data_IF_049077166494
#
_entry.id   IF_049077166494
#
_cell.length_a   1.000
_cell.length_b   1.000
_cell.length_c   1.000
_cell.angle_alpha   90.00
_cell.angle_beta   90.00
_cell.angle_gamma   90.00
#
_symmetry.space_group_name_H-M   'P 1'
#
loop_
_entity.id
_entity.type
_entity.pdbx_description
1 polymer ?
#
# COMPACT_ATOMS: atom_id res chain seq x y z
N UNK A 1 21.44 31.57 -2.99
CA UNK A 1 21.18 29.41 -3.34
C UNK A 1 19.90 29.75 -2.70
N UNK A 2 19.23 28.66 -3.55
CA UNK A 2 18.20 28.36 -2.43
C UNK A 2 18.61 26.76 -1.64
N UNK A 3 17.99 26.06 -1.03
CA UNK A 3 17.52 24.94 0.28
C UNK A 3 18.54 23.69 -0.30
N UNK A 4 17.92 23.89 -2.20
CA UNK A 4 18.04 22.54 -2.61
C UNK A 4 19.72 22.68 -3.24
N UNK A 5 20.21 23.32 -3.71
CA UNK A 5 21.26 24.07 -3.76
C UNK A 5 22.16 23.93 -2.91
N UNK A 6 22.38 24.56 -1.31
CA UNK A 6 22.57 24.84 -0.41
C UNK A 6 23.01 23.28 -0.26
N UNK A 7 22.14 22.13 -0.36
CA UNK A 7 22.32 20.58 0.49
C UNK A 7 22.97 19.65 -0.85
N UNK A 8 23.17 20.32 -1.90
CA UNK A 8 23.32 20.02 -3.52
C UNK A 8 22.24 18.33 -3.32
N UNK A 9 20.86 18.63 -3.32
CA UNK A 9 19.34 18.05 -3.27
C UNK A 9 19.29 17.33 -4.54
N UNK A 10 19.05 16.03 -4.82
CA UNK A 10 18.98 15.22 -5.73
C UNK A 10 17.42 15.90 -6.84
N UNK A 11 17.29 16.44 -6.96
CA UNK A 11 16.59 17.03 -8.00
C UNK A 11 14.96 17.51 -6.88
N UNK A 12 15.29 17.30 -5.30
CA UNK A 12 14.44 17.71 -4.03
C UNK A 12 14.56 18.71 -3.40
N UNK A 13 13.49 19.42 -3.22
CA UNK A 13 13.38 20.84 -2.31
C UNK A 13 13.86 20.67 -0.79
N UNK A 14 13.85 19.47 -0.45
CA UNK A 14 13.88 18.94 1.07
C UNK A 14 14.09 17.73 1.24
N UNK A 15 15.03 17.26 2.54
CA UNK A 15 14.84 15.31 2.72
C UNK A 15 13.32 14.93 3.33
N UNK A 16 12.69 15.40 2.83
CA UNK A 16 11.27 14.37 3.09
C UNK A 16 11.24 13.56 1.78
N UNK A 17 10.81 12.39 2.15
CA UNK A 17 10.02 11.25 1.42
C UNK A 17 8.16 10.86 1.70
N UNK A 18 7.75 11.04 0.61
CA UNK A 18 6.12 11.22 0.87
C UNK A 18 5.57 10.34 -0.75
N UNK A 19 5.21 9.22 -0.95
CA UNK A 19 5.04 8.48 -2.04
C UNK A 19 3.43 8.78 -2.99
N UNK A 20 2.88 9.19 -1.81
CA UNK A 20 1.71 9.77 -2.27
C UNK A 20 1.87 11.43 -2.84
N UNK A 21 2.76 12.19 -2.70
CA UNK A 21 3.20 13.73 -2.88
C UNK A 21 3.94 13.14 -4.06
N UNK A 22 5.17 12.27 -4.03
CA UNK A 22 6.41 12.09 -5.42
C UNK A 22 6.13 10.37 -5.54
N UNK A 23 5.92 10.27 -6.88
CA UNK A 23 5.93 8.87 -6.87
C UNK A 23 6.85 8.31 -6.94
N UNK A 24 8.38 8.72 -7.37
CA UNK A 24 9.49 8.55 -7.49
C UNK A 24 10.09 8.00 -6.17
N UNK A 25 9.36 8.45 -4.90
CA UNK A 25 10.03 8.60 -3.77
C UNK A 25 9.36 6.33 -3.54
N UNK A 26 8.84 6.02 -4.53
CA UNK A 26 8.01 4.19 -3.62
C UNK A 26 9.47 3.75 -3.80
N UNK A 27 9.81 3.96 -4.43
CA UNK A 27 11.57 3.11 -4.98
C UNK A 27 12.06 2.86 -3.64
N UNK A 28 12.02 4.17 -2.42
CA UNK A 28 13.30 3.91 -1.63
C UNK A 28 12.63 3.24 -0.08
N UNK A 29 13.33 2.87 0.16
CA UNK A 29 13.19 1.55 1.54
C UNK A 29 14.50 0.92 2.26
N UNK A 30 14.79 2.01 3.01
CA UNK A 30 16.26 2.11 3.94
C UNK A 30 16.33 0.93 4.79
N UNK A 31 17.36 0.88 5.38
CA UNK A 31 17.63 -0.26 6.40
C UNK A 31 16.39 -1.22 6.23
N UNK A 32 16.26 -2.25 7.16
CA UNK A 32 15.22 -3.59 7.18
C UNK A 32 15.55 -4.51 6.55
N UNK A 33 16.42 -4.24 5.87
CA UNK A 33 16.76 -5.63 4.81
C UNK A 33 15.86 -6.99 4.81
N UNK A 34 16.23 -7.19 5.95
CA UNK A 34 15.82 -9.13 6.28
C UNK A 34 14.28 -8.52 6.47
N UNK A 35 13.90 -7.46 6.98
CA UNK A 35 12.14 -7.73 6.45
C UNK A 35 11.64 -7.26 5.19
N UNK A 36 12.47 -6.65 4.65
CA UNK A 36 12.40 -6.33 3.21
C UNK A 36 12.05 -7.64 2.14
N UNK A 37 13.25 -8.33 2.52
CA UNK A 37 13.90 -9.58 1.69
C UNK A 37 12.36 -10.43 2.05
N UNK A 38 11.93 -10.49 3.54
CA UNK A 38 11.38 -11.80 3.90
C UNK A 38 10.01 -11.27 3.08
N UNK A 39 9.47 -10.00 3.28
CA UNK A 39 8.12 -9.85 2.07
C UNK A 39 8.41 -10.23 0.50
N UNK A 40 9.32 -9.67 -0.02
CA UNK A 40 9.68 -9.87 -1.43
C UNK A 40 9.85 -11.21 -1.39
N UNK A 41 10.16 -12.23 -0.35
CA UNK A 41 10.47 -13.58 -0.66
C UNK A 41 8.44 -14.42 -0.73
N UNK A 42 7.64 -13.97 0.42
CA UNK A 42 6.63 -14.63 0.31
C UNK A 42 6.06 -13.83 -0.97
N UNK A 43 6.23 -12.34 -1.23
CA UNK A 43 5.44 -12.10 -2.71
C UNK A 43 5.38 -13.01 -3.60
N UNK A 44 7.13 -13.42 -3.86
CA UNK A 44 7.54 -14.19 -4.84
C UNK A 44 6.62 -15.68 -5.13
N UNK A 45 6.58 -16.27 -3.96
CA UNK A 45 5.92 -17.66 -3.73
C UNK A 45 4.56 -17.14 -4.18
N UNK A 46 4.04 -16.48 -4.05
CA UNK A 46 2.26 -16.18 -4.43
C UNK A 46 2.40 -16.32 -5.74
N UNK A 47 3.60 -15.71 -6.68
CA UNK A 47 2.85 -15.66 -7.67
C UNK A 47 3.55 -17.34 -8.38
N UNK A 48 4.54 -18.11 -7.97
CA UNK A 48 4.87 -19.49 -8.45
C UNK A 48 3.78 -20.68 -8.43
N UNK A 49 3.28 -20.49 -7.00
CA UNK A 49 1.95 -21.09 -7.03
C UNK A 49 0.61 -20.33 -7.10
N UNK A 50 -0.02 -21.31 -8.31
CA UNK A 50 -1.16 -20.60 -8.56
C UNK A 50 -2.09 -19.92 -7.98
N UNK A 51 -1.73 -18.53 -7.59
CA UNK A 51 -2.24 -17.88 -6.68
C UNK A 51 -2.24 -16.16 -6.71
N UNK A 52 -2.39 -15.90 -5.62
CA UNK A 52 -2.19 -14.23 -5.50
C UNK A 52 -1.59 -13.80 -3.88
N UNK A 53 -1.10 -12.75 -3.78
CA UNK A 53 -0.84 -12.43 -2.88
C UNK A 53 -1.82 -11.92 -1.54
N UNK A 54 -1.61 -12.31 -0.74
CA UNK A 54 -2.56 -12.26 0.60
C UNK A 54 -1.82 -11.86 1.75
N UNK A 55 -1.53 -10.37 2.61
CA UNK A 55 -0.32 -10.50 3.56
C UNK A 55 -0.84 -9.16 3.99
N UNK A 56 -0.81 -8.68 5.36
CA UNK A 56 -1.32 -8.22 6.25
C UNK A 56 0.08 -7.56 7.18
N UNK A 57 0.13 -6.15 7.27
CA UNK A 57 1.54 -5.43 7.67
C UNK A 57 0.94 -4.12 8.71
N UNK A 58 1.80 -4.81 9.43
CA UNK A 58 1.27 -3.94 11.02
C UNK A 58 2.50 -2.99 11.64
N UNK A 59 2.63 -2.27 12.73
CA UNK A 59 3.24 -1.71 13.55
C UNK A 59 2.92 0.00 13.47
N UNK A 60 3.92 0.18 14.88
CA UNK A 60 3.39 1.75 15.01
C UNK A 60 3.22 3.06 14.30
N UNK A 61 2.64 3.89 13.91
CA UNK A 61 2.81 5.02 12.98
C UNK A 61 3.85 5.64 12.96
N UNK A 62 4.27 5.73 11.91
CA UNK A 62 5.57 6.37 11.35
C UNK A 62 6.49 5.26 11.20
N UNK A 63 6.45 4.01 11.57
CA UNK A 63 6.91 3.28 11.15
C UNK A 63 7.43 2.42 9.84
N UNK A 64 6.52 3.46 8.92
CA UNK A 64 6.55 3.15 7.42
C UNK A 64 5.49 2.08 6.63
N UNK A 65 4.77 1.77 7.46
CA UNK A 65 3.67 0.86 6.46
C UNK A 65 3.09 1.38 4.80
N UNK A 66 2.62 2.24 5.07
CA UNK A 66 2.31 3.25 4.20
C UNK A 66 3.42 2.97 2.79
N UNK A 67 4.99 3.63 2.92
CA UNK A 67 6.08 3.79 2.56
C UNK A 67 6.25 1.74 1.52
N UNK A 68 5.90 1.08 3.09
CA UNK A 68 6.08 -0.08 2.43
C UNK A 68 5.30 -0.52 0.99
N UNK A 69 3.88 -0.30 1.11
CA UNK A 69 2.95 -0.51 0.18
C UNK A 69 3.78 -0.06 -1.43
N UNK A 70 3.96 1.43 -0.95
CA UNK A 70 3.91 1.93 -2.43
C UNK A 70 5.64 1.18 -2.56
N UNK A 71 6.61 0.85 -1.93
CA UNK A 71 7.44 0.29 -2.40
C UNK A 71 7.30 -1.14 -3.05
N UNK A 72 6.16 -2.13 -2.36
CA UNK A 72 6.10 -3.29 -2.93
C UNK A 72 5.31 -3.15 -4.31
N UNK A 73 4.20 -2.20 -4.54
CA UNK A 73 3.97 -1.78 -5.79
C UNK A 73 5.02 -1.50 -6.79
N UNK A 74 6.02 -0.81 -6.77
CA UNK A 74 7.31 -0.51 -7.14
C UNK A 74 8.04 -1.91 -7.71
N UNK A 75 8.33 -2.79 -6.64
CA UNK A 75 8.85 -4.11 -6.64
C UNK A 75 8.02 -4.84 -7.45
N UNK A 76 6.64 -4.74 -7.54
CA UNK A 76 6.34 -5.74 -8.57
C UNK A 76 5.63 -5.32 -9.67
N UNK A 77 5.82 -3.97 -9.92
CA UNK A 77 5.77 -3.39 -11.55
C UNK A 77 7.20 -3.87 -12.54
N UNK A 78 8.33 -3.44 -11.31
CA UNK A 78 9.77 -3.08 -11.95
C UNK A 78 10.34 -4.44 -11.54
N UNK A 79 10.36 -5.29 -10.54
CA UNK A 79 11.95 -5.90 -10.00
C UNK A 79 11.17 -7.26 -10.32
N UNK A 80 9.66 -7.73 -10.33
CA UNK A 80 9.66 -9.24 -9.68
C UNK A 80 9.25 -9.80 -10.90
N UNK A 81 10.70 -10.28 -11.54
CA UNK A 81 9.46 -11.56 -12.84
C UNK A 81 8.90 -12.63 -12.59
N UNK A 82 8.33 -13.03 -11.26
CA UNK A 82 7.17 -14.12 -11.06
C UNK A 82 5.84 -13.08 -11.84
N UNK A 83 6.15 -11.84 -11.23
CA UNK A 83 4.75 -11.13 -11.15
C UNK A 83 4.52 -10.81 -12.82
N UNK A 84 5.71 -11.13 -13.54
CA UNK A 84 5.66 -10.72 -15.02
C UNK A 84 5.05 -11.54 -15.66
N UNK A 85 4.23 -12.87 -15.50
CA UNK A 85 4.19 -14.04 -16.50
C UNK A 85 2.43 -13.06 -16.47
N UNK A 86 1.92 -12.28 -15.47
CA UNK A 86 0.35 -11.94 -15.61
C UNK A 86 0.95 -10.23 -15.33
N UNK A 87 0.41 -9.38 -16.00
CA UNK A 87 1.06 -7.73 -15.47
C UNK A 87 0.05 -7.77 -14.48
N UNK A 88 0.86 -7.36 -13.10
CA UNK A 88 0.10 -6.77 -11.63
C UNK A 88 -0.81 -5.89 -11.95
N UNK A 89 -2.10 -6.06 -12.18
CA UNK A 89 -2.98 -4.43 -11.61
C UNK A 89 -2.81 -4.37 -10.70
N UNK A 90 -2.15 -3.18 -9.97
CA UNK A 90 -2.28 -2.84 -9.02
C UNK A 90 -3.07 -1.32 -7.95
N UNK A 91 -3.89 -1.51 -7.19
CA UNK A 91 -5.01 -0.40 -6.62
C UNK A 91 -4.87 -0.06 -5.21
N UNK A 92 -4.63 1.28 -4.67
CA UNK A 92 -4.44 1.96 -3.39
C UNK A 92 -5.55 2.20 -2.91
N UNK A 93 -5.91 2.20 -1.78
CA UNK A 93 -7.25 2.41 -1.23
C UNK A 93 -6.82 2.74 0.38
N UNK A 94 -7.00 3.79 0.83
CA UNK A 94 -6.97 4.27 2.15
C UNK A 94 -8.55 3.92 2.63
N UNK A 95 -8.73 2.82 3.70
CA UNK A 95 -10.09 2.39 4.07
C UNK A 95 -10.53 3.41 4.85
N UNK A 96 -12.02 3.74 4.27
CA UNK A 96 -12.54 4.15 5.37
C UNK A 96 -13.83 4.04 5.93
N UNK A 97 -13.50 3.72 7.15
CA UNK A 97 -14.58 2.76 8.17
C UNK A 97 -15.36 3.47 9.11
N UNK A 98 -16.89 3.81 8.75
CA UNK A 98 -17.34 4.45 10.38
C UNK A 98 -18.32 3.62 11.37
N UNK A 99 -19.06 3.78 12.37
CA UNK A 99 -19.62 3.10 13.27
C UNK A 99 -20.76 2.57 12.87
N UNK A 100 -21.50 2.82 11.58
CA UNK A 100 -22.46 2.13 10.63
C UNK A 100 -21.99 1.61 9.58
N UNK A 101 -20.81 1.32 8.98
CA UNK A 101 -20.18 0.46 8.05
C UNK A 101 -20.17 -0.77 7.95
N UNK A 102 -20.72 -1.40 6.82
CA UNK A 102 -20.93 -2.99 6.79
C UNK A 102 -19.49 -3.42 5.43
N UNK A 103 -19.83 -4.54 4.99
CA UNK A 103 -19.21 -5.25 3.97
C UNK A 103 -19.88 -4.56 2.63
N UNK A 104 -20.46 -3.78 2.69
CA UNK A 104 -20.95 -2.86 1.20
C UNK A 104 -20.13 -2.07 0.99
N UNK A 105 -20.24 -1.06 2.15
CA UNK A 105 -19.50 0.03 2.20
C UNK A 105 -17.84 -0.38 1.66
N UNK A 106 -17.16 -1.22 2.63
CA UNK A 106 -16.20 -1.92 1.92
C UNK A 106 -16.31 -2.53 0.83
N UNK A 107 -16.73 -3.16 -0.09
CA UNK A 107 -16.99 -3.70 -1.42
C UNK A 107 -16.88 -2.44 -2.62
N UNK A 108 -18.05 -1.50 -1.69
CA UNK A 108 -18.32 -0.21 -2.80
C UNK A 108 -16.73 0.36 -2.74
N UNK A 109 -16.12 0.50 -2.06
CA UNK A 109 -14.68 1.17 -1.85
C UNK A 109 -13.40 0.42 -3.03
N UNK A 110 -13.71 -0.94 -3.31
CA UNK A 110 -13.08 -1.97 -3.43
C UNK A 110 -13.05 -1.24 -5.13
N UNK A 111 -14.53 -1.83 -5.43
CA UNK A 111 -14.97 -1.86 -6.88
C UNK A 111 -14.75 -0.57 -7.33
N UNK A 112 -15.23 0.93 -6.85
CA UNK A 112 -15.11 1.94 -7.23
C UNK A 112 -13.33 2.31 -7.47
N UNK A 113 -12.62 1.76 -6.14
CA UNK A 113 -11.32 2.23 -6.98
C UNK A 113 -10.73 1.38 -8.56
N UNK A 114 -10.93 0.45 -8.39
CA UNK A 114 -11.24 -0.34 -9.52
C UNK A 114 -11.60 0.42 -10.83
N UNK A 115 -12.76 0.79 -10.73
CA UNK A 115 -13.47 2.06 -11.90
C UNK A 115 -14.31 0.84 -13.14
N UNK A 116 -14.67 1.83 -13.60
CA UNK A 116 -15.63 0.62 -14.48
C UNK A 116 -15.10 1.04 -15.62
N UNK A 117 -14.34 1.90 -16.15
CA UNK A 117 -13.37 1.92 -17.59
C UNK A 117 -12.92 0.72 -18.04
N UNK A 118 -12.07 0.42 -16.52
CA UNK A 118 -11.04 -0.65 -16.41
C UNK A 118 -11.74 -2.37 -16.90
N UNK A 119 -13.50 -2.31 -15.98
CA UNK A 119 -13.83 -3.35 -16.25
C UNK A 119 -14.07 -3.82 -17.75
N UNK A 120 -14.95 -2.37 -18.16
CA UNK A 120 -15.67 -2.11 -19.83
C UNK A 120 -14.52 -3.06 -20.59
N UNK A 121 -13.11 -2.24 -20.06
CA UNK A 121 -12.52 -2.65 -21.70
C UNK A 121 -11.80 -3.97 -21.95
N UNK A 122 -11.70 -4.91 -20.39
CA UNK A 122 -11.44 -6.12 -20.18
C UNK A 122 -12.77 -7.08 -20.72
N UNK A 123 -14.08 -6.74 -20.57
CA UNK A 123 -14.96 -7.33 -21.16
C UNK A 123 -15.08 -6.91 -22.80
N UNK A 124 -14.51 -6.15 -23.38
CA UNK A 124 -14.51 -5.31 -24.88
C UNK A 124 -13.28 -6.48 -25.46
N UNK A 125 -11.97 -6.24 -25.04
CA UNK A 125 -11.38 -7.08 -25.15
C UNK A 125 -11.33 -8.74 -25.31
N UNK A 126 -12.23 -9.30 -24.03
CA UNK A 126 -12.83 -10.77 -24.15
C UNK A 126 -13.69 -10.61 -25.24
N UNK A 127 -14.53 -9.95 -25.29
CA UNK A 127 -15.44 -9.92 -26.79
C UNK A 127 -14.82 -9.72 -27.70
N UNK A 128 -13.65 -9.46 -27.50
CA UNK A 128 -12.83 -9.62 -29.31
C UNK A 128 -12.20 -10.04 -29.93
N UNK A 129 -12.16 -11.24 -28.96
CA UNK A 129 -11.08 -12.74 -28.82
C UNK A 129 -11.93 -13.77 -28.66
N UNK A 130 -13.29 -13.69 -28.15
CA UNK A 130 -14.62 -15.10 -28.15
C UNK A 130 -15.79 -15.08 -29.41
N UNK A 131 -15.85 -16.17 -29.70
CA UNK A 131 -17.39 -16.59 -30.76
C UNK A 131 -18.47 -16.17 -29.31
N UNK A 132 -18.56 -16.33 -28.11
CA UNK A 132 -19.59 -16.39 -26.92
C UNK A 132 -19.59 -16.10 -26.01
N UNK A 133 -19.78 -14.81 -25.79
CA UNK A 133 -19.15 -13.82 -24.77
C UNK A 133 -20.10 -14.74 -23.71
N UNK A 134 -21.21 -14.95 -24.04
CA UNK A 134 -22.17 -15.07 -22.85
C UNK A 134 -21.97 -16.21 -22.13
N UNK A 135 -20.98 -17.75 -22.66
CA UNK A 135 -21.23 -18.73 -22.28
C UNK A 135 -19.52 -18.10 -21.26
N UNK A 136 -18.35 -17.36 -21.54
CA UNK A 136 -16.89 -17.08 -21.60
C UNK A 136 -17.70 -16.33 -19.97
N UNK A 137 -18.50 -15.43 -20.01
CA UNK A 137 -19.27 -14.62 -18.75
C UNK A 137 -19.75 -15.55 -17.84
N UNK A 138 -20.50 -15.94 -18.04
CA UNK A 138 -21.14 -17.37 -17.63
C UNK A 138 -19.77 -18.45 -16.42
N UNK A 139 -18.69 -18.91 -17.45
CA UNK A 139 -17.81 -19.02 -17.25
C UNK A 139 -16.96 -19.22 -15.96
N UNK A 140 -16.66 -17.17 -16.26
CA UNK A 140 -16.07 -16.16 -15.13
C UNK A 140 -16.65 -15.75 -13.93
N UNK A 141 -17.88 -16.02 -14.22
CA UNK A 141 -18.63 -15.65 -12.96
C UNK A 141 -19.04 -16.05 -12.33
N UNK A 142 -19.42 -17.58 -12.61
CA UNK A 142 -20.37 -18.89 -12.15
C UNK A 142 -21.67 -18.54 -11.44
N UNK A 143 -22.18 -17.58 -12.19
CA UNK A 143 -23.45 -16.91 -11.35
C UNK A 143 -24.16 -16.07 -12.97
N UNK A 144 -25.44 -16.36 -13.08
CA UNK A 144 -26.36 -15.78 -14.08
C UNK A 144 -26.53 -14.11 -13.94
N UNK A 145 -26.72 -13.55 -12.83
CA UNK A 145 -26.71 -12.38 -12.69
C UNK A 145 -25.59 -11.76 -13.12
N UNK A 146 -24.61 -12.17 -12.21
CA UNK A 146 -22.91 -11.66 -12.39
C UNK A 146 -22.93 -11.48 -13.48
N UNK A 147 -22.96 -12.19 -14.84
CA UNK A 147 -22.73 -12.29 -16.29
C UNK A 147 -23.33 -11.49 -17.11
N UNK A 148 -25.16 -11.44 -16.40
CA UNK A 148 -25.51 -10.76 -17.36
C UNK A 148 -25.06 -9.22 -17.23
N UNK A 149 -24.88 -8.80 -15.59
CA UNK A 149 -24.36 -7.70 -15.28
C UNK A 149 -23.34 -7.16 -15.82
N UNK A 150 -22.06 -8.24 -16.02
CA UNK A 150 -21.51 -7.98 -16.44
C UNK A 150 -21.38 -7.81 -18.33
N UNK A 151 -22.28 -8.39 -19.14
CA UNK A 151 -22.44 -7.93 -20.51
C UNK A 151 -23.21 -7.15 -20.42
N UNK A 152 -23.98 -6.48 -19.40
CA UNK A 152 -24.26 -4.53 -19.85
C UNK A 152 -22.94 -3.95 -19.61
N UNK A 153 -22.16 -3.86 -18.54
CA UNK A 153 -21.19 -3.11 -18.71
C UNK A 153 -20.67 -2.66 -19.80
N UNK A 154 -20.69 -3.47 -20.87
CA UNK A 154 -19.88 -3.43 -22.18
C UNK A 154 -21.40 -1.75 -23.03
N UNK A 155 -22.62 -2.61 -22.61
CA UNK A 155 -23.77 -2.02 -23.63
C UNK A 155 -23.45 -0.06 -23.38
N UNK A 156 -22.62 0.26 -22.24
CA UNK A 156 -22.72 1.66 -22.08
C UNK A 156 -24.04 2.41 -22.27
N UNK A 157 -23.64 3.83 -22.25
CA UNK A 157 -24.73 4.94 -21.35
C UNK A 157 -24.90 4.68 -20.07
N UNK A 158 -26.59 4.12 -20.20
CA UNK A 158 -27.44 4.39 -19.13
C UNK A 158 -27.62 3.12 -18.44
N UNK A 159 -27.51 1.81 -19.12
CA UNK A 159 -27.33 0.59 -19.36
C UNK A 159 -26.26 0.39 -18.68
N UNK A 160 -24.90 0.54 -18.96
CA UNK A 160 -24.20 0.50 -18.53
C UNK A 160 -23.28 0.86 -17.21
N UNK A 161 -23.82 1.88 -16.75
CA UNK A 161 -24.16 2.90 -15.55
C UNK A 161 -24.69 1.89 -14.67
N UNK A 162 -25.55 1.84 -14.66
CA UNK A 162 -26.91 0.62 -14.24
C UNK A 162 -26.38 -0.57 -13.64
N UNK A 163 -25.27 -1.38 -14.52
CA UNK A 163 -24.81 -2.45 -14.24
C UNK A 163 -23.60 -2.08 -13.36
N UNK A 164 -22.85 -1.04 -13.37
CA UNK A 164 -21.81 -0.60 -12.68
C UNK A 164 -22.16 -0.70 -11.00
N UNK A 165 -23.75 0.28 -10.89
CA UNK A 165 -23.97 0.51 -9.66
C UNK A 165 -24.30 -1.16 -9.19
N UNK A 166 -25.27 -1.98 -9.99
CA UNK A 166 -24.94 -3.04 -9.34
C UNK A 166 -23.76 -3.87 -8.68
N UNK A 167 -22.47 -3.82 -9.78
CA UNK A 167 -21.70 -4.41 -9.17
C UNK A 167 -20.55 -3.45 -7.68
N UNK A 168 -21.43 -2.18 -7.95
CA UNK A 168 -20.72 -1.29 -6.57
C UNK A 168 -21.49 -2.21 -5.50
N UNK A 169 -22.18 -2.74 -5.48
CA UNK A 169 -24.03 -3.07 -4.76
C UNK A 169 -24.58 -2.36 -3.74
N UNK A 170 -24.94 -1.34 -5.21
CA UNK A 170 -26.11 -0.49 -4.85
C UNK A 170 -27.47 -1.39 -4.94
N UNK A 171 -27.98 -1.17 -3.91
CA UNK A 171 -29.60 -1.14 -4.05
C UNK A 171 -30.26 -0.80 -5.54
N UNK A 172 -31.00 -1.99 -6.00
CA UNK A 172 -31.76 -1.37 -7.45
C UNK A 172 -32.96 -1.40 -7.48
N UNK A 173 -33.72 -1.09 -8.13
CA UNK A 173 -35.39 -0.56 -8.25
C UNK A 173 -36.27 -2.34 -8.80
N UNK A 174 -36.97 -2.26 -9.18
CA UNK A 174 -37.85 -3.57 -10.10
C UNK A 174 -37.45 -3.35 -11.07
N UNK A 175 -37.70 -1.95 -11.54
CA UNK A 175 -37.38 -2.15 -12.73
C UNK A 175 -36.12 -1.95 -13.98
N UNK A 176 -35.34 -1.05 -12.76
CA UNK A 176 -33.70 -1.36 -12.51
C UNK A 176 -33.41 -2.50 -13.20
N UNK A 177 -33.76 -3.69 -12.79
CA UNK A 177 -33.28 -5.37 -11.96
C UNK A 177 -33.36 -5.48 -12.91
N UNK A 178 -34.72 -5.52 -13.99
CA UNK A 178 -35.61 -6.29 -15.36
C UNK A 178 -34.74 -5.58 -16.35
N UNK A 179 -34.46 -4.48 -16.65
CA UNK A 179 -33.37 -3.89 -17.50
C UNK A 179 -31.99 -4.50 -17.94
N UNK A 180 -31.74 -5.16 -16.65
CA UNK A 180 -30.21 -5.44 -16.72
C UNK A 180 -31.03 -7.15 -16.73
N UNK A 181 -31.64 -7.17 -16.94
CA UNK A 181 -32.06 -9.06 -16.84
C UNK A 181 -31.46 -9.45 -15.68
N UNK A 182 -31.46 -9.18 -14.56
CA UNK A 182 -31.17 -9.92 -12.81
C UNK A 182 -32.33 -9.69 -12.30
N UNK A 183 -32.18 -10.93 -11.44
CA UNK A 183 -33.55 -10.97 -10.28
C UNK A 183 -33.48 -10.23 -8.97
N UNK A 184 -31.87 -9.71 -8.75
CA UNK A 184 -31.78 -8.92 -7.12
C UNK A 184 -30.66 -8.36 -7.58
N UNK A 185 -30.79 -7.08 -6.76
CA UNK A 185 -29.17 -6.11 -6.47
C UNK A 185 -28.27 -7.21 -5.68
N UNK A 186 -27.04 -6.93 -5.90
CA UNK A 186 -25.88 -7.75 -5.90
C UNK A 186 -25.61 -7.37 -3.68
N UNK A 187 -25.57 -6.39 -3.58
CA UNK A 187 -25.66 -6.39 -1.99
C UNK A 187 -26.74 -6.72 -1.22
N UNK A 188 -27.78 -7.19 -2.05
CA UNK A 188 -29.27 -7.96 -1.25
C UNK A 188 -28.69 -9.26 -0.87
N UNK A 189 -27.99 -10.00 -1.41
CA UNK A 189 -27.08 -11.54 -1.69
C UNK A 189 -26.13 -11.49 -0.62
N UNK A 190 -25.98 -10.48 -0.30
CA UNK A 190 -24.53 -10.88 1.01
C UNK A 190 -23.14 -11.11 0.71
N UNK A 191 -22.38 -10.68 1.98
CA UNK A 191 -21.26 -10.52 1.71
C UNK A 191 -20.51 -11.79 0.59
N UNK A 192 -20.77 -12.93 0.86
CA UNK A 192 -20.74 -14.08 0.30
C UNK A 192 -19.82 -13.84 -1.22
N UNK A 193 -21.29 -13.50 -1.77
CA UNK A 193 -22.29 -13.13 -3.10
C UNK A 193 -21.25 -12.26 -3.81
N UNK A 194 -20.88 -10.62 -3.05
CA UNK A 194 -20.25 -9.55 -3.24
C UNK A 194 -18.75 -10.03 -3.36
N UNK A 195 -18.10 -11.02 -2.64
CA UNK A 195 -16.90 -11.65 -2.51
C UNK A 195 -16.85 -12.13 -3.68
N UNK A 196 -17.68 -12.72 -4.10
CA UNK A 196 -17.67 -14.12 -5.99
C UNK A 196 -17.89 -12.42 -6.78
N UNK A 197 -18.35 -12.02 -7.00
CA UNK A 197 -18.64 -10.49 -7.69
C UNK A 197 -17.29 -9.93 -7.98
N UNK A 198 -16.51 -9.57 -7.36
CA UNK A 198 -15.20 -9.15 -7.02
C UNK A 198 -14.22 -10.23 -7.47
N UNK A 199 -13.74 -11.85 -6.78
CA UNK A 199 -13.21 -12.77 -7.72
C UNK A 199 -13.57 -13.00 -9.28
N UNK A 200 -15.07 -13.15 -9.16
CA UNK A 200 -15.33 -13.13 -11.15
C UNK A 200 -14.61 -11.89 -12.12
N UNK A 201 -14.61 -10.59 -11.29
CA UNK A 201 -14.07 -9.41 -11.94
C UNK A 201 -12.36 -9.48 -11.97
N UNK A 202 -11.95 -10.26 -11.23
CA UNK A 202 -10.38 -10.69 -10.91
C UNK A 202 -10.30 -12.03 -12.15
N UNK A 203 -10.92 -13.03 -12.04
CA UNK A 203 -10.71 -14.16 -13.03
C UNK A 203 -11.17 -13.18 -14.42
N UNK A 204 -11.81 -12.38 -14.51
CA UNK A 204 -11.80 -11.61 -16.27
C UNK A 204 -10.53 -10.80 -16.08
N UNK A 205 -9.88 -9.96 -15.58
CA UNK A 205 -8.74 -9.53 -15.02
C UNK A 205 -7.74 -10.68 -15.48
N UNK A 206 -7.28 -11.69 -14.92
CA UNK A 206 -6.28 -12.88 -15.81
C UNK A 206 -7.09 -13.48 -17.24
N UNK A 207 -8.15 -13.26 -17.50
CA UNK A 207 -8.60 -13.84 -19.15
C UNK A 207 -7.50 -12.45 -19.87
N UNK A 208 -7.23 -11.38 -19.41
CA UNK A 208 -6.89 -10.12 -19.90
C UNK A 208 -5.34 -10.14 -19.56
N UNK A 209 -4.43 -10.95 -19.00
CA UNK A 209 -3.13 -11.26 -19.07
C UNK A 209 -3.00 -10.35 -17.83
N UNK A 210 -3.62 -10.00 -16.74
CA UNK A 210 -3.70 -8.88 -15.80
C UNK A 210 -3.81 -9.79 -14.38
N UNK A 211 -3.56 -9.36 -13.16
CA UNK A 211 -3.54 -9.97 -11.94
C UNK A 211 -4.36 -8.91 -10.82
N UNK A 212 -5.30 -9.06 -10.34
CA UNK A 212 -5.43 -8.13 -9.33
C UNK A 212 -5.24 -7.68 -8.21
N UNK A 213 -4.89 -6.73 -7.55
CA UNK A 213 -3.99 -6.59 -5.97
C UNK A 213 -4.76 -5.98 -6.01
N UNK A 214 -4.87 -5.33 -4.30
CA UNK A 214 -5.36 -4.33 -3.45
C UNK A 214 -4.27 -4.53 -2.91
N UNK A 215 -3.95 -2.94 -2.43
CA UNK A 215 -3.20 -2.00 -1.29
C UNK A 215 -3.56 -1.46 -0.53
N UNK A 216 -4.09 -1.76 0.51
CA UNK A 216 -5.40 -1.13 1.18
C UNK A 216 -4.15 -0.48 2.78
N UNK A 217 -4.59 0.68 3.17
CA UNK A 217 -3.78 1.31 4.03
C UNK A 217 -5.08 1.38 4.85
N UNK A 218 -4.44 2.15 6.50
CA UNK A 218 -5.61 2.67 7.52
C UNK A 218 -5.90 1.49 7.91
N UNK A 219 -6.15 0.08 7.90
CA UNK A 219 -7.38 -1.11 8.01
C UNK A 219 -7.22 -0.94 9.46
N UNK A 220 -6.76 0.08 10.43
CA UNK A 220 -7.32 -0.19 11.44
C UNK A 220 -8.41 0.74 11.81
N UNK A 221 -8.98 1.40 10.74
CA UNK A 221 -10.67 2.05 10.78
C UNK A 221 -11.92 0.90 10.78
N UNK A 222 -11.12 -0.28 10.87
CA UNK A 222 -12.20 -1.86 11.06
C UNK A 222 -12.42 -1.40 12.44
N UNK A 223 -11.63 -0.98 13.30
CA UNK A 223 -12.15 -1.34 14.80
C UNK A 223 -13.01 0.40 14.80
N UNK A 224 -13.61 0.99 14.24
CA UNK A 224 -14.69 2.27 14.25
C UNK A 224 -16.17 1.23 14.21
N UNK A 225 -16.04 0.34 13.56
CA UNK A 225 -17.32 -0.76 13.31
C UNK A 225 -17.71 -1.35 14.53
N UNK A 226 -19.13 -0.38 15.02
CA UNK A 226 -19.89 -0.61 16.20
C UNK A 226 -20.45 -1.60 16.54
N UNK A 227 -21.63 -2.11 15.15
CA UNK A 227 -22.44 -2.81 15.45
C UNK A 227 -22.07 -4.83 15.04
N UNK A 228 -22.54 -5.42 15.83
CA UNK A 228 -22.09 -6.90 16.04
C UNK A 228 -22.32 -7.31 14.69
N UNK A 229 -23.59 -6.98 13.83
CA UNK A 229 -23.85 -7.52 12.73
C UNK A 229 -23.02 -7.08 11.43
N UNK A 230 -22.97 -5.75 11.12
CA UNK A 230 -21.79 -5.15 10.34
C UNK A 230 -20.30 -6.10 10.49
N UNK A 231 -19.96 -6.42 12.01
CA UNK A 231 -18.46 -6.91 12.16
C UNK A 231 -18.64 -8.64 11.77
N UNK A 232 -19.70 -9.13 12.09
CA UNK A 232 -19.64 -10.42 11.44
C UNK A 232 -19.89 -10.59 9.94
N UNK A 233 -20.34 -9.34 9.39
CA UNK A 233 -20.53 -9.48 7.80
C UNK A 233 -19.67 -9.15 6.87
N UNK A 234 -18.57 -8.18 7.66
CA UNK A 234 -17.09 -8.29 7.52
C UNK A 234 -15.82 -8.54 7.51
N UNK A 235 -16.69 -9.58 8.53
CA UNK A 235 -15.68 -10.68 8.97
C UNK A 235 -16.00 -12.44 7.75
N UNK A 236 -17.30 -12.00 7.68
CA UNK A 236 -17.14 -13.01 6.42
C UNK A 236 -17.20 -13.21 5.33
N UNK A 237 -16.77 -11.52 4.71
CA UNK A 237 -16.48 -10.89 3.66
C UNK A 237 -14.72 -11.21 3.39
N UNK A 238 -14.12 -10.72 4.34
CA UNK A 238 -12.99 -11.06 4.66
C UNK A 238 -12.11 -12.33 4.37
N UNK A 239 -12.71 -12.93 5.23
CA UNK A 239 -12.61 -14.59 5.43
C UNK A 239 -13.02 -15.27 4.06
N UNK A 240 -14.30 -15.03 3.59
CA UNK A 240 -14.54 -15.28 2.02
C UNK A 240 -13.28 -14.72 0.84
N UNK A 241 -12.77 -13.58 1.08
CA UNK A 241 -11.71 -13.02 0.42
C UNK A 241 -10.61 -13.85 0.39
N UNK A 242 -10.17 -14.30 1.93
CA UNK A 242 -8.88 -14.50 2.08
C UNK A 242 -9.09 -15.92 1.49
N UNK A 243 -10.06 -16.73 1.17
CA UNK A 243 -9.80 -18.55 1.30
C UNK A 243 -8.83 -18.44 -0.23
N UNK A 244 -8.23 -19.56 -0.12
CA UNK A 244 -7.41 -20.72 -0.67
C UNK A 244 -7.85 -20.50 -2.03
N UNK A 245 -8.94 -20.78 -2.39
CA UNK A 245 -9.67 -21.18 -3.76
C UNK A 245 -9.74 -19.87 -4.30
N UNK A 246 -9.38 -18.57 -3.94
CA UNK A 246 -9.08 -17.25 -4.15
C UNK A 246 -8.13 -17.30 -4.50
N UNK A 247 -7.80 -17.56 -6.06
CA UNK A 247 -6.69 -16.84 -7.06
C UNK A 247 -6.09 -16.11 -7.53
N UNK A 248 -7.47 -15.16 -8.04
CA UNK A 248 -7.73 -14.31 -8.90
C UNK A 248 -7.34 -12.38 -8.22
N UNK A 249 -7.90 -12.36 -6.73
CA UNK A 249 -7.48 -11.26 -6.23
C UNK A 249 -6.89 -11.33 -5.07
N UNK A 250 -5.46 -10.63 -5.49
CA UNK A 250 -4.95 -10.17 -4.37
C UNK A 250 -5.15 -8.86 -3.56
N UNK A 251 -4.67 -9.31 -1.66
CA UNK A 251 -4.39 -7.86 -1.45
C UNK A 251 -3.29 -8.31 -0.19
N UNK A 252 -2.54 -6.96 -0.07
CA UNK A 252 -1.63 -6.30 0.97
C UNK A 252 -2.51 -5.57 1.94
N UNK A 253 -2.66 -5.60 2.86
CA UNK A 253 -3.40 -5.00 4.17
C UNK A 253 -2.25 -3.68 5.07
N UNK A 254 -1.99 -2.67 5.26
CA UNK A 254 -1.40 -2.08 6.43
C UNK A 254 -2.11 -1.61 7.36
N UNK A 255 -1.76 -1.99 8.73
CA UNK A 255 -2.68 -1.50 9.79
C UNK A 255 -1.64 -1.12 10.81
N UNK A 256 -2.35 -0.02 11.71
CA UNK A 256 -1.89 0.48 12.83
C UNK A 256 -2.07 -0.70 14.04
N UNK A 257 -1.04 -1.27 14.59
CA UNK A 257 -0.98 -2.03 15.85
C UNK A 257 0.31 -2.50 16.44
N UNK A 258 0.89 -2.03 17.64
CA UNK A 258 1.64 -2.32 18.00
C UNK A 258 1.61 -4.04 18.35
N UNK A 259 1.15 -4.97 18.39
CA UNK A 259 1.06 -6.35 18.66
C UNK A 259 0.08 -6.74 17.30
N UNK A 260 0.04 -8.16 17.43
CA UNK A 260 -1.05 -9.19 16.60
C UNK A 260 -2.39 -8.73 17.65
N UNK A 261 -2.52 -8.39 18.43
CA UNK A 261 -3.20 -8.61 19.35
C UNK A 261 -4.38 -7.08 19.90
N UNK A 262 -3.10 -6.28 19.34
CA UNK A 262 -3.99 -4.65 18.95
C UNK A 262 -4.05 -4.36 17.15
N UNK A 263 -4.37 -5.45 16.67
CA UNK A 263 -5.19 -5.06 15.56
C UNK A 263 -6.79 -5.36 15.40
N UNK A 264 -7.01 -4.71 14.33
CA UNK A 264 -8.89 -5.06 14.06
C UNK A 264 -9.12 -6.50 14.16
N UNK A 265 -10.36 -7.20 15.61
CA UNK A 265 -10.83 -8.32 15.51
C UNK A 265 -10.77 -9.17 13.93
N UNK A 266 -11.08 -8.77 13.37
CA UNK A 266 -11.76 -9.18 12.29
C UNK A 266 -10.33 -9.63 11.19
N UNK A 267 -9.34 -8.91 11.50
CA UNK A 267 -8.25 -9.31 10.67
C UNK A 267 -7.59 -10.84 11.48
N UNK A 268 -7.44 -10.55 13.13
CA UNK A 268 -6.85 -11.78 13.54
C UNK A 268 -7.09 -12.64 14.13
N UNK A 269 -8.69 -13.13 14.15
CA UNK A 269 -9.56 -14.21 14.21
C UNK A 269 -9.00 -15.48 12.99
N UNK A 270 -8.86 -16.35 14.36
CA UNK A 270 -7.89 -17.75 13.52
C UNK A 270 -8.40 -17.93 12.67
N UNK A 271 -9.82 -18.37 11.90
CA UNK A 271 -10.29 -18.84 10.43
C UNK A 271 -9.85 -17.77 9.61
N UNK A 272 -9.42 -16.56 9.43
CA UNK A 272 -8.62 -15.35 8.86
C UNK A 272 -7.00 -15.79 8.76
N UNK A 273 -6.51 -15.86 9.80
CA UNK A 273 -4.98 -16.09 9.57
C UNK A 273 -4.77 -16.88 9.21
N UNK A 274 -5.86 -18.55 9.50
CA UNK A 274 -5.65 -19.58 8.82
C UNK A 274 -5.06 -19.81 7.22
N UNK A 275 -6.14 -18.84 6.67
CA UNK A 275 -6.55 -18.47 5.47
C UNK A 275 -4.95 -17.63 4.67
N UNK A 276 -5.11 -16.48 5.53
CA UNK A 276 -4.06 -15.49 4.77
C UNK A 276 -2.13 -16.39 5.29
N UNK A 277 -2.21 -17.66 6.49
CA UNK A 277 -1.02 -18.16 6.38
C UNK A 277 -0.46 -17.11 7.71
N UNK A 278 0.16 -17.62 8.64
CA UNK A 278 0.91 -17.05 9.49
C UNK A 278 1.84 -16.08 9.35
N UNK A 279 2.65 -17.11 8.10
CA UNK A 279 3.78 -15.81 8.24
C UNK A 279 3.76 -14.59 7.21
N UNK A 280 2.08 -14.40 6.59
CA UNK A 280 2.04 -13.63 6.02
C UNK A 280 1.31 -12.25 7.05
N UNK A 281 1.65 -12.61 8.42
CA UNK A 281 1.28 -11.74 8.93
C UNK A 281 3.02 -10.78 9.52
N UNK A 282 3.06 -9.62 8.92
CA UNK A 282 4.38 -9.23 9.14
C UNK A 282 4.78 -7.47 9.60
N UNK A 283 5.32 -8.25 10.72
CA UNK A 283 5.53 -6.65 11.54
C UNK A 283 6.34 -5.69 11.13
N UNK A 284 6.35 -4.72 10.90
CA UNK A 284 7.34 -3.38 10.71
C UNK A 284 7.70 -2.96 11.80
N UNK A 285 8.67 -3.17 12.94
CA UNK A 285 9.30 -2.47 13.89
C UNK A 285 9.66 -1.11 13.70
N UNK A 286 10.26 -0.69 14.62
CA UNK A 286 11.07 0.85 15.07
C UNK A 286 12.05 -0.16 14.74
N UNK A 287 13.35 0.93 14.27
CA UNK A 287 14.77 0.53 14.12
C UNK A 287 15.05 0.39 15.38
N UNK A 288 15.47 -1.13 15.29
CA UNK A 288 16.09 -1.61 16.61
C UNK A 288 17.24 -1.29 17.38
N UNK A 289 18.22 -0.95 17.16
CA UNK A 289 19.32 -0.49 16.87
C UNK A 289 20.12 0.94 16.32
N UNK A 290 20.95 1.41 17.45
CA UNK A 290 22.00 2.75 16.71
C UNK A 290 22.51 2.09 15.61
N UNK A 291 23.07 0.81 14.96
CA UNK A 291 23.29 0.40 13.95
C UNK A 291 22.33 0.57 12.76
N UNK A 292 21.25 0.19 12.89
CA UNK A 292 19.94 -0.04 12.14
C UNK A 292 19.65 1.98 11.85
N UNK A 293 19.95 2.81 12.68
CA UNK A 293 19.36 3.98 12.62
C UNK A 293 20.56 4.43 12.18
N UNK A 294 21.39 4.50 12.00
CA UNK A 294 22.76 4.30 11.30
C UNK A 294 22.88 4.04 9.50
N UNK A 295 22.34 2.91 9.58
CA UNK A 295 22.49 2.28 8.20
C UNK A 295 20.86 3.43 7.41
N UNK A 296 20.46 3.12 8.07
CA UNK A 296 18.80 4.04 7.37
C UNK A 296 19.27 5.77 7.38
N UNK A 297 20.11 6.20 7.69
CA UNK A 297 20.31 7.71 7.65
C UNK A 297 21.59 7.54 6.57
N UNK A 298 22.46 6.83 6.64
CA UNK A 298 23.42 6.83 5.23
C UNK A 298 22.70 6.49 4.07
N UNK A 299 21.76 5.44 3.97
CA UNK A 299 21.24 5.19 3.47
C UNK A 299 20.06 6.55 2.15
N UNK A 300 19.56 7.10 3.63
CA UNK A 300 18.57 8.47 3.40
C UNK A 300 19.26 9.12 2.66
N UNK A 301 20.82 9.57 2.97
CA UNK A 301 21.05 11.16 2.64
C UNK A 301 21.85 10.26 1.29
N UNK A 302 22.51 9.34 0.78
CA UNK A 302 23.01 8.95 -0.05
C UNK A 302 21.99 8.94 -1.77
N UNK A 303 20.83 8.88 -1.09
CA UNK A 303 19.95 8.51 -2.28
C UNK A 303 19.20 10.37 -2.54
N UNK A 304 19.09 10.96 -1.50
CA UNK A 304 18.50 12.48 -1.28
C UNK A 304 19.59 13.45 -1.76
N UNK A 305 20.98 13.13 -1.80
CA UNK A 305 22.06 14.53 -2.39
C UNK A 305 22.55 14.05 -3.26
N UNK A 306 22.69 14.62 -4.22
CA UNK A 306 23.71 14.29 -5.37
C UNK A 306 24.97 14.18 -5.20
N UNK A 307 25.67 13.29 -5.39
CA UNK A 307 27.10 12.53 -4.58
C UNK A 307 28.16 13.40 -5.41
N UNK A 308 28.13 13.63 -6.67
CA UNK A 308 29.10 14.22 -7.58
C UNK A 308 29.30 15.80 -7.25
N UNK A 309 28.30 16.96 -6.97
CA UNK A 309 27.94 17.71 -6.09
C UNK A 309 28.56 18.29 -4.46
N UNK A 310 27.68 17.41 -3.91
CA UNK A 310 28.25 17.37 -2.56
C UNK A 310 29.73 17.33 -2.51
N UNK A 311 30.76 16.10 -3.47
CA UNK A 311 31.94 15.66 -3.28
C UNK A 311 32.71 16.97 -3.84
N UNK A 312 32.22 17.97 -4.72
CA UNK A 312 32.87 19.30 -5.49
C UNK A 312 32.83 20.48 -4.29
N UNK A 313 32.09 19.86 -3.44
CA UNK A 313 31.62 21.13 -2.89
C UNK A 313 32.23 21.08 -1.04
N UNK A 314 32.01 19.53 -0.83
CA UNK A 314 33.54 19.39 0.50
C UNK A 314 34.67 19.68 -0.03
N UNK A 315 34.85 19.08 -1.21
CA UNK A 315 36.60 19.83 -1.18
C UNK A 315 36.37 21.76 -1.52
N UNK A 316 35.75 21.68 -2.65
CA UNK A 316 35.91 23.56 -2.54
C UNK A 316 35.95 24.32 -1.58
N UNK A 317 34.68 24.06 -0.72
CA UNK A 317 34.97 24.59 0.68
C UNK A 317 35.64 23.74 2.02
N UNK A 318 36.13 22.79 1.78
CA UNK A 318 37.19 22.70 3.01
C UNK A 318 36.66 22.07 3.69
N UNK A 319 35.32 21.83 3.92
CA UNK A 319 34.13 21.67 5.10
C UNK A 319 34.60 20.36 5.94
N UNK A 320 35.66 19.70 5.75
CA UNK A 320 36.00 18.27 6.74
C UNK A 320 35.24 17.62 7.08
N UNK A 321 33.74 17.24 6.58
CA UNK A 321 33.05 16.38 6.55
C UNK A 321 33.03 15.43 5.62
N UNK A 322 33.00 13.36 5.89
CA UNK A 322 32.41 12.64 4.84
C UNK A 322 31.03 12.81 4.06
N UNK A 323 31.81 12.28 2.67
CA UNK A 323 30.32 11.93 1.84
C UNK A 323 29.18 11.45 2.69
N UNK A 324 29.64 10.25 3.34
CA UNK A 324 28.61 9.18 3.79
C UNK A 324 27.57 9.81 4.58
N UNK A 325 28.18 10.97 5.51
CA UNK A 325 27.25 11.79 6.55
C UNK A 325 26.92 13.19 6.09
N UNK A 326 27.75 13.75 5.19
CA UNK A 326 27.05 14.75 4.33
C UNK A 326 25.41 15.42 4.58
N UNK A 327 24.97 16.56 4.70
CA UNK A 327 25.88 17.79 5.51
C UNK A 327 25.86 17.54 6.84
N UNK A 328 26.02 16.21 7.66
CA UNK A 328 26.50 16.65 9.12
C UNK A 328 27.73 16.37 8.93
N UNK A 329 28.59 16.98 10.14
CA UNK A 329 29.90 16.30 10.72
C UNK A 329 29.68 15.04 11.43
N UNK A 330 30.78 14.63 11.46
CA UNK A 330 30.97 13.05 12.13
C UNK A 330 30.57 12.98 13.52
N UNK A 331 30.86 14.03 14.31
CA UNK A 331 30.17 14.20 15.22
C UNK A 331 28.42 14.47 15.47
N UNK A 332 28.22 14.85 14.66
CA UNK A 332 26.81 15.55 14.75
C UNK A 332 25.89 14.32 14.10
N UNK A 333 26.20 13.91 13.62
CA UNK A 333 25.77 12.12 12.79
C UNK A 333 25.43 11.25 14.39
N UNK A 334 26.34 11.07 14.62
CA UNK A 334 26.76 10.19 15.60
C UNK A 334 25.79 10.40 17.02
N UNK A 335 25.66 11.84 17.13
CA UNK A 335 24.64 12.56 18.45
C UNK A 335 23.49 12.57 17.57
N UNK A 336 23.18 12.49 16.73
CA UNK A 336 21.60 12.05 15.95
C UNK A 336 21.18 10.61 15.96
N UNK A 337 22.33 10.14 15.71
CA UNK A 337 21.86 8.59 16.29
C UNK A 337 22.15 7.91 17.44
N UNK A 338 22.61 8.39 18.76
CA UNK A 338 22.50 8.14 19.76
C UNK A 338 20.72 8.63 20.21
N UNK A 339 20.53 9.97 19.75
CA UNK A 339 19.47 10.53 20.27
C UNK A 339 18.47 9.97 19.81
N UNK A 340 18.38 8.91 18.48
CA UNK A 340 17.01 8.80 18.00
C UNK A 340 17.14 7.23 18.65
N UNK A 341 18.36 6.48 19.01
CA UNK A 341 18.24 5.34 19.49
C UNK A 341 17.77 5.04 20.86
N UNK A 342 17.74 6.02 21.72
CA UNK A 342 17.85 6.78 23.29
C UNK A 342 16.68 5.56 23.92
N UNK A 343 15.43 5.64 22.75
CA UNK A 343 14.25 5.23 23.23
C UNK A 343 14.20 4.40 21.47
N UNK A 344 13.99 3.37 21.86
CA UNK A 344 13.62 2.24 20.57
C UNK A 344 12.42 2.49 19.75
N UNK A 345 11.09 2.92 20.71
CA UNK A 345 9.84 3.11 20.15
C UNK A 345 9.93 4.85 19.46
N UNK A 346 10.72 5.18 19.05
CA UNK A 346 10.71 6.73 18.87
C UNK A 346 11.62 6.86 17.25
N UNK A 347 12.69 5.66 17.61
CA UNK A 347 13.55 5.37 16.27
C UNK A 347 13.11 4.65 14.98
N UNK A 348 11.97 5.95 14.59
CA UNK A 348 11.05 5.59 13.07
C UNK A 348 11.40 6.24 12.39
N UNK A 349 11.26 5.55 11.15
CA UNK A 349 11.77 6.53 9.74
C UNK A 349 11.23 7.82 9.58
N UNK A 350 9.94 7.98 10.19
CA UNK A 350 9.17 9.25 10.24
C UNK A 350 10.03 10.05 10.47
N UNK A 351 10.67 9.72 12.15
CA UNK A 351 11.02 11.04 13.00
C UNK A 351 12.26 11.04 12.39
N UNK A 352 13.21 9.85 11.92
CA UNK A 352 14.32 10.29 11.33
C UNK A 352 14.36 11.66 10.37
N UNK A 353 13.78 11.32 9.39
CA UNK A 353 13.70 11.97 8.22
C UNK A 353 13.33 13.11 8.72
N UNK A 354 12.25 13.24 9.94
CA UNK A 354 12.09 15.04 10.10
C UNK A 354 12.92 15.11 10.43
N UNK A 355 14.01 15.07 11.33
CA UNK A 355 15.06 14.91 12.42
C UNK A 355 16.35 15.78 11.49
N UNK A 356 16.53 14.80 9.94
CA UNK A 356 17.22 15.16 9.23
C UNK A 356 16.88 16.63 8.40
N UNK A 357 15.53 16.99 8.15
CA UNK A 357 14.83 17.77 7.54
C UNK A 357 15.33 19.11 8.33
N UNK A 358 14.52 18.95 9.83
CA UNK A 358 14.57 20.30 10.60
C UNK A 358 16.29 20.21 10.91
N UNK A 359 17.30 19.73 11.09
CA UNK A 359 18.22 20.26 11.55
C UNK A 359 18.75 20.96 10.12
N UNK A 360 18.47 20.51 8.66
CA UNK A 360 19.04 20.77 7.83
C UNK A 360 18.40 22.66 7.75
N UNK A 361 16.77 22.70 7.96
CA UNK A 361 16.69 24.06 7.93
C UNK A 361 16.99 24.65 8.41
N UNK A 362 17.02 24.74 10.40
CA UNK A 362 18.37 25.08 10.75
C UNK A 362 19.12 25.74 10.53
N UNK A 363 20.08 24.64 10.17
CA UNK A 363 21.47 24.84 9.21
C UNK A 363 21.30 26.22 7.89
N UNK A 364 20.30 26.25 7.34
CA UNK A 364 20.37 26.71 6.25
C UNK A 364 20.04 28.25 6.49
N UNK A 365 19.03 28.41 7.72
CA UNK A 365 18.80 29.48 8.55
C UNK A 365 19.85 30.33 9.40
N UNK A 366 20.99 29.57 9.82
CA UNK A 366 22.10 29.87 10.16
C UNK A 366 22.85 30.24 8.83
N UNK A 367 23.17 30.23 7.85
CA UNK A 367 24.09 30.09 6.94
C UNK A 367 25.00 29.03 6.81
N UNK A 368 24.66 28.20 7.38
CA UNK A 368 26.06 26.88 8.08
C UNK A 368 26.17 26.24 6.46
N UNK A 369 27.01 25.69 6.01
CA UNK A 369 26.98 24.75 4.93
C UNK A 369 26.79 23.30 5.23
N UNK A 370 26.85 23.11 6.79
CA UNK A 370 27.21 21.57 7.34
C UNK A 370 26.62 22.28 8.88
N UNK A 371 25.79 20.85 8.74
CA UNK A 371 25.17 20.56 10.45
C UNK A 371 26.40 20.11 11.75
N UNK A 372 26.51 20.99 12.35
CA UNK A 372 26.65 20.62 13.69
C UNK A 372 26.50 20.18 14.68
N UNK A 373 27.26 19.71 15.75
CA UNK A 373 26.32 18.77 16.89
C UNK A 373 25.25 19.88 17.70
N UNK A 374 25.76 21.60 17.76
CA UNK A 374 25.19 22.30 18.35
C UNK A 374 23.29 22.12 17.53
N UNK A 375 23.31 22.04 16.35
CA UNK A 375 21.84 21.54 15.53
C UNK A 375 21.45 20.75 16.48
N UNK A 376 21.71 19.82 16.40
CA UNK A 376 21.25 18.33 16.80
C UNK A 376 20.64 18.17 17.63
N UNK A 377 22.43 18.81 19.00
CA UNK A 377 21.44 18.85 20.33
C UNK A 377 20.33 19.75 20.35
N UNK A 378 19.25 20.93 19.22
CA UNK A 378 18.58 21.82 19.80
C UNK A 378 17.62 21.14 19.41
N UNK A 379 17.48 20.30 18.38
CA UNK A 379 16.36 20.11 17.21
C UNK A 379 16.15 18.45 17.41
N UNK A 380 16.77 17.44 17.91
CA UNK A 380 16.74 16.02 18.25
C UNK A 380 15.55 15.89 19.33
N UNK A 381 16.05 16.98 21.01
CA UNK A 381 15.40 16.71 21.67
C UNK A 381 13.83 17.21 21.88
N UNK A 382 13.32 17.82 20.49
CA UNK A 382 12.27 17.83 20.71
C UNK A 382 11.68 17.03 19.50
N UNK A 383 12.05 16.31 19.34
CA UNK A 383 11.16 15.29 18.31
C UNK A 383 11.60 13.58 18.81
N UNK A 384 12.42 13.06 19.20
CA UNK A 384 12.59 12.10 20.21
C UNK A 384 12.65 12.57 21.59
N UNK A 385 12.44 13.96 21.98
CA UNK A 385 12.24 13.94 23.63
C UNK A 385 10.93 13.80 24.27
#
# INVERSE_FOLDING_TARGET
MDFKEWFCLNGRESFTIDPKVNPDDARFYFGREEIKNRIKAQLRRSFVEPGVPKMVIYGSFGSGKTQTLFHLEHYLQNECPEACRQTPRILHLDLEMHSKSDHKDWHLQLVETLGKSTVSAWIDRLFSRTQNLDTELRSIFGNVNMAEAAKNLRAGGDIGLLAWRWFCGYELRPNELERLNVTRSLGDLGAGDMVNALVGIGRLAERNEEKLIFLMDEAEQFKNVKTGDATESLHTYLRKLAEPSNSSVGFIIASYALTLDDMAELLVRADVRTRIGENNFVEIPPLPSIKDVEIFLKELLAELIEQNKAEEKIQNESLGVSLETYPFTADAFEVLCEFASQDPTKALPRNLIKAVNECAISAWDERKPIIEPDIVNEIAPLIFG
#
